data_IF_810480539998
#
_entry.id   IF_810480539998
#
_cell.length_a   1.000
_cell.length_b   1.000
_cell.length_c   1.000
_cell.angle_alpha   90.00
_cell.angle_beta   90.00
_cell.angle_gamma   90.00
#
_symmetry.space_group_name_H-M   'P 1'
#
loop_
_entity.id
_entity.type
_entity.pdbx_description
1 polymer ?
#
# COMPACT_ATOMS: atom_id res chain seq x y z
N UNK A 1 -17.61 35.88 -49.49
CA UNK A 1 -18.12 35.79 -47.91
C UNK A 1 -18.71 34.87 -47.20
N UNK A 2 -17.62 34.21 -46.35
CA UNK A 2 -17.89 34.27 -44.75
C UNK A 2 -19.01 33.63 -44.26
N UNK A 3 -18.90 32.46 -43.65
CA UNK A 3 -18.18 32.21 -42.08
C UNK A 3 -18.39 30.59 -42.05
N UNK A 4 -16.92 29.95 -42.29
CA UNK A 4 -16.60 29.17 -41.61
C UNK A 4 -17.46 29.27 -39.85
N UNK A 5 -18.16 27.93 -39.33
CA UNK A 5 -18.35 27.78 -38.35
C UNK A 5 -17.48 26.87 -37.81
N UNK A 6 -16.25 27.10 -37.28
CA UNK A 6 -14.95 26.61 -36.28
C UNK A 6 -14.76 27.28 -35.45
N UNK A 7 -14.99 27.71 -34.56
CA UNK A 7 -14.69 28.13 -33.45
C UNK A 7 -15.67 27.29 -32.36
N UNK A 8 -15.49 26.26 -32.21
CA UNK A 8 -16.29 25.79 -30.86
C UNK A 8 -14.80 25.16 -30.36
N UNK A 9 -14.15 26.31 -29.87
CA UNK A 9 -13.16 25.97 -28.73
C UNK A 9 -12.88 24.22 -28.36
N UNK A 10 -11.43 23.76 -28.88
CA UNK A 10 -11.29 22.96 -28.72
C UNK A 10 -10.98 22.86 -27.29
N UNK A 11 -11.86 22.03 -26.41
CA UNK A 11 -12.14 21.87 -24.98
C UNK A 11 -11.31 20.96 -24.56
N UNK A 12 -9.75 21.45 -24.21
CA UNK A 12 -8.39 20.61 -23.87
C UNK A 12 -9.67 19.59 -22.51
N UNK A 13 -9.11 17.97 -23.22
CA UNK A 13 -9.48 17.06 -22.84
C UNK A 13 -8.75 16.36 -21.75
N UNK A 14 -9.25 17.30 -20.48
CA UNK A 14 -8.95 16.39 -19.25
C UNK A 14 -8.73 15.29 -19.07
N UNK A 15 -7.69 14.62 -19.43
CA UNK A 15 -7.58 13.45 -19.18
C UNK A 15 -7.69 13.10 -17.37
N UNK A 16 -8.62 11.52 -16.87
CA UNK A 16 -8.18 11.38 -15.36
C UNK A 16 -7.02 10.99 -15.40
N UNK A 17 -6.01 11.64 -15.50
CA UNK A 17 -4.32 11.39 -14.87
C UNK A 17 -4.46 11.45 -13.48
N UNK A 18 -2.96 10.66 -12.91
CA UNK A 18 -2.81 11.14 -11.58
C UNK A 18 -2.40 12.37 -11.05
N UNK A 19 -2.36 13.86 -11.81
CA UNK A 19 -2.05 14.80 -11.79
C UNK A 19 -3.80 15.28 -10.98
N UNK A 20 -4.66 14.80 -11.82
CA UNK A 20 -5.86 14.99 -11.50
C UNK A 20 -5.99 14.79 -10.25
N UNK A 21 -6.09 13.37 -9.95
CA UNK A 21 -6.55 12.64 -8.55
C UNK A 21 -5.75 13.15 -7.34
N UNK A 22 -4.56 13.37 -7.85
CA UNK A 22 -3.18 13.99 -6.49
C UNK A 22 -3.96 15.56 -6.02
N UNK A 23 -4.47 16.01 -6.90
CA UNK A 23 -5.14 16.95 -7.13
C UNK A 23 -6.58 17.46 -5.98
N UNK A 24 -7.23 16.01 -6.69
CA UNK A 24 -8.77 15.65 -6.00
C UNK A 24 -8.09 15.08 -4.55
N UNK A 25 -7.31 14.37 -4.03
CA UNK A 25 -6.86 13.73 -2.63
C UNK A 25 -7.12 15.28 -1.76
N UNK A 26 -5.64 15.80 -2.49
CA UNK A 26 -5.12 17.07 -1.58
C UNK A 26 -7.02 17.91 -1.19
N UNK A 27 -7.64 18.06 -2.46
CA UNK A 27 -9.09 18.76 -1.94
C UNK A 27 -9.74 18.63 -0.67
N UNK A 28 -9.99 17.00 -0.99
CA UNK A 28 -10.59 16.38 0.31
C UNK A 28 -9.91 16.08 1.37
N UNK A 29 -9.07 15.93 1.35
CA UNK A 29 -8.16 15.85 2.73
C UNK A 29 -7.74 17.02 3.35
N UNK A 30 -8.40 17.92 2.60
CA UNK A 30 -7.77 19.92 3.27
C UNK A 30 -8.85 19.97 3.52
N UNK A 31 -10.63 19.29 3.14
CA UNK A 31 -11.95 19.65 3.51
C UNK A 31 -11.83 21.36 2.33
N UNK A 32 -11.42 21.25 1.19
CA UNK A 32 -11.10 22.91 0.32
C UNK A 32 -10.56 24.06 1.22
N UNK A 33 -9.99 23.51 2.13
CA UNK A 33 -9.45 24.76 2.85
C UNK A 33 -7.41 24.76 2.07
N UNK A 34 -7.03 26.17 1.96
CA UNK A 34 -5.78 26.04 1.22
C UNK A 34 -4.43 26.03 2.39
N UNK A 35 -5.13 25.19 3.00
CA UNK A 35 -3.97 24.75 4.52
C UNK A 35 -2.43 24.42 3.79
N UNK A 36 -1.83 25.42 3.35
CA UNK A 36 -0.47 24.47 2.87
C UNK A 36 0.60 23.97 3.81
N UNK A 37 0.63 24.86 4.95
CA UNK A 37 1.32 25.10 5.38
C UNK A 37 1.24 23.67 6.38
N UNK A 38 -0.02 23.29 6.51
CA UNK A 38 -0.27 22.03 7.38
C UNK A 38 0.06 20.93 6.89
N UNK A 39 -0.05 20.84 5.25
CA UNK A 39 0.37 19.91 4.15
C UNK A 39 1.63 19.50 4.20
N UNK A 40 2.45 21.16 4.64
CA UNK A 40 4.30 21.00 4.31
C UNK A 40 4.60 20.19 5.58
N UNK A 41 3.69 20.08 6.91
CA UNK A 41 3.89 19.66 8.06
C UNK A 41 4.11 18.30 8.28
N UNK A 42 2.86 17.94 7.45
CA UNK A 42 3.09 16.34 7.36
C UNK A 42 3.46 15.91 6.10
N UNK A 43 4.08 16.17 5.53
CA UNK A 43 4.46 15.54 4.22
C UNK A 43 6.12 15.61 4.13
N UNK A 44 6.49 16.48 4.25
CA UNK A 44 7.48 17.38 4.42
C UNK A 44 7.98 18.07 3.14
N UNK A 45 7.01 18.00 2.70
CA UNK A 45 7.32 18.63 1.17
C UNK A 45 6.81 20.26 0.87
N UNK A 46 7.67 21.64 0.27
CA UNK A 46 7.09 22.65 0.52
C UNK A 46 6.17 23.15 0.49
N UNK A 47 5.39 23.71 0.86
CA UNK A 47 4.00 24.30 0.54
C UNK A 47 3.61 24.97 -0.67
N UNK A 48 4.96 25.85 -1.50
CA UNK A 48 5.31 26.46 -2.40
C UNK A 48 4.79 25.26 -3.41
N UNK A 49 5.21 23.88 -3.06
CA UNK A 49 4.90 22.92 -4.26
C UNK A 49 3.73 22.77 -4.58
N UNK A 50 2.88 22.59 -3.32
CA UNK A 50 1.34 21.89 -2.79
C UNK A 50 0.61 22.97 -3.72
N UNK A 51 0.99 24.41 -3.53
CA UNK A 51 0.10 25.66 -3.98
C UNK A 51 0.43 25.40 -6.07
N UNK A 52 1.97 25.45 -6.32
CA UNK A 52 1.94 25.51 -7.74
C UNK A 52 0.81 24.40 -8.08
N UNK A 53 1.58 23.03 -8.11
CA UNK A 53 0.54 22.45 -8.59
C UNK A 53 -0.88 22.65 -8.32
N UNK A 54 -1.60 23.09 -7.42
CA UNK A 54 -2.80 23.14 -7.36
C UNK A 54 -3.21 24.38 -8.13
N UNK A 55 -2.23 25.64 -8.50
CA UNK A 55 -2.58 26.74 -9.70
C UNK A 55 -2.32 26.17 -10.96
N UNK A 56 -2.13 24.95 -11.15
CA UNK A 56 -1.72 24.24 -12.46
C UNK A 56 -0.55 24.58 -13.36
N UNK A 57 0.52 25.40 -12.21
CA UNK A 57 1.58 25.97 -12.71
C UNK A 57 2.96 24.59 -13.03
N UNK A 58 2.73 23.84 -11.41
CA UNK A 58 3.40 22.15 -11.92
C UNK A 58 2.73 21.68 -12.78
N UNK A 59 2.81 20.98 -14.30
CA UNK A 59 1.84 20.52 -14.83
C UNK A 59 1.72 18.49 -14.47
N UNK A 60 2.86 18.17 -13.85
CA UNK A 60 3.38 16.79 -13.49
C UNK A 60 3.92 16.88 -12.00
N UNK A 61 3.32 16.35 -11.20
CA UNK A 61 3.24 15.50 -9.69
C UNK A 61 4.80 15.28 -9.29
N UNK A 62 5.52 16.09 -8.88
CA UNK A 62 6.77 15.01 -8.91
C UNK A 62 6.73 13.49 -7.98
N UNK A 63 7.90 12.98 -7.75
CA UNK A 63 7.93 11.48 -7.09
C UNK A 63 7.83 11.74 -5.71
N UNK A 64 8.18 12.54 -4.85
CA UNK A 64 8.30 13.01 -3.78
C UNK A 64 6.89 12.97 -3.45
N UNK A 65 6.30 14.10 -4.02
CA UNK A 65 4.52 14.28 -3.24
C UNK A 65 4.06 13.50 -3.61
N UNK A 66 4.09 12.45 -4.89
CA UNK A 66 3.34 11.38 -4.74
C UNK A 66 3.61 10.49 -3.89
N UNK A 67 4.76 10.58 -3.68
CA UNK A 67 5.17 8.87 -2.33
C UNK A 67 4.77 9.30 -0.70
N UNK A 68 5.51 10.54 -0.24
CA UNK A 68 4.39 11.75 0.60
C UNK A 68 2.69 11.43 0.89
N UNK A 69 2.25 11.35 -0.32
CA UNK A 69 0.53 11.38 -0.20
C UNK A 69 0.45 9.60 0.20
N UNK A 70 1.27 8.90 -1.04
CA UNK A 70 0.68 7.63 0.00
C UNK A 70 1.41 6.71 1.02
N UNK A 71 2.31 7.76 1.75
CA UNK A 71 2.70 7.62 2.59
C UNK A 71 1.92 7.95 3.75
N UNK A 72 1.11 8.95 4.19
CA UNK A 72 0.19 10.12 4.52
C UNK A 72 -0.87 9.43 4.94
N UNK A 73 -1.67 9.12 3.47
CA UNK A 73 -3.02 8.61 3.11
C UNK A 73 -2.43 6.94 2.07
N UNK A 74 -1.98 5.68 3.41
CA UNK A 74 -1.61 4.54 2.52
C UNK A 74 -3.11 4.15 1.81
N UNK A 75 -4.09 4.12 2.55
CA UNK A 75 -5.62 3.74 1.60
C UNK A 75 -5.84 3.95 0.66
N UNK A 76 -5.35 5.37 0.41
CA UNK A 76 -5.76 5.94 -1.16
C UNK A 76 -4.50 5.69 -1.73
N UNK A 77 -3.35 4.93 -2.06
CA UNK A 77 -2.01 4.83 -2.73
C UNK A 77 -2.83 3.87 -4.11
N UNK A 78 -2.99 3.44 -4.00
CA UNK A 78 -3.74 1.99 -5.09
C UNK A 78 -4.79 3.41 -5.87
N UNK A 79 -5.77 3.86 -5.41
CA UNK A 79 -6.34 4.60 -6.17
C UNK A 79 -5.83 5.88 -6.52
N UNK A 80 -5.18 6.42 -5.93
CA UNK A 80 -3.92 7.48 -6.81
C UNK A 80 -3.12 7.17 -7.81
N UNK A 81 -2.68 5.93 -7.87
CA UNK A 81 -1.61 5.79 -9.20
C UNK A 81 -2.51 4.97 -10.15
N UNK A 82 -3.70 4.02 -10.11
CA UNK A 82 -4.57 3.59 -11.46
C UNK A 82 -5.77 4.32 -11.34
N UNK A 83 -5.95 4.79 -10.73
CA UNK A 83 -8.03 5.49 -10.62
C UNK A 83 -8.57 4.55 -10.13
N UNK A 84 -8.42 3.12 -9.48
CA UNK A 84 -9.18 2.35 -9.76
C UNK A 84 -9.36 2.00 -7.84
N UNK A 85 -10.42 1.09 -7.73
CA UNK A 85 -11.16 1.38 -6.06
C UNK A 85 -10.75 -0.16 -5.88
N UNK A 86 -10.72 -0.49 -5.17
CA UNK A 86 -10.56 -2.17 -4.30
C UNK A 86 -11.08 -2.10 -2.71
N UNK A 87 -12.32 -1.87 -2.54
CA UNK A 87 -12.42 -1.92 -0.80
C UNK A 87 -12.82 -3.19 -0.20
N UNK A 88 -12.25 -4.19 -0.83
CA UNK A 88 -12.43 -5.23 -0.26
C UNK A 88 -10.55 -5.19 0.55
N UNK A 89 -9.74 -4.88 -0.53
CA UNK A 89 -8.90 -5.00 0.41
C UNK A 89 -8.50 -3.88 1.00
N UNK A 90 -9.33 -2.52 1.03
CA UNK A 90 -9.17 -1.32 1.43
C UNK A 90 -8.35 -0.51 1.12
N UNK A 91 -8.61 -0.39 0.16
CA UNK A 91 -7.88 0.70 -1.13
C UNK A 91 -9.61 1.70 -1.83
N UNK A 92 -9.23 2.66 -0.94
CA UNK A 92 -10.75 3.42 -1.61
C UNK A 92 -9.81 4.86 -2.28
N UNK A 93 -11.12 5.16 -2.87
CA UNK A 93 -11.01 6.64 -3.43
C UNK A 93 -11.13 7.54 -2.10
N UNK A 94 -10.75 9.04 -1.95
CA UNK A 94 -11.25 9.70 -0.92
C UNK A 94 -12.38 9.98 -0.41
N UNK A 95 -13.32 9.95 -1.55
CA UNK A 95 -14.66 10.35 -1.79
C UNK A 95 -15.11 9.29 -2.47
N UNK A 96 -16.47 9.05 -2.37
CA UNK A 96 -17.57 7.91 -3.15
C UNK A 96 -17.46 8.54 -4.69
N UNK A 97 -17.76 9.35 -4.63
CA UNK A 97 -17.71 10.01 -6.51
C UNK A 97 -16.75 9.73 -7.04
N UNK A 98 -15.35 10.09 -6.55
CA UNK A 98 -14.36 9.74 -7.07
C UNK A 98 -13.78 8.21 -7.26
N UNK A 99 -14.62 7.22 -6.90
CA UNK A 99 -14.50 5.59 -6.74
C UNK A 99 -14.87 5.17 -8.44
N UNK A 100 -13.98 4.24 -8.73
CA UNK A 100 -13.90 3.40 -9.79
C UNK A 100 -13.78 2.03 -9.58
N UNK A 101 -14.69 0.54 -9.85
CA UNK A 101 -15.94 0.98 -10.55
C UNK A 101 -16.99 1.23 -9.39
N UNK A 102 -16.50 1.96 -8.36
CA UNK A 102 -17.23 2.04 -7.10
C UNK A 102 -18.02 1.08 -6.45
N UNK A 103 -18.47 1.00 -5.38
CA UNK A 103 -19.70 0.06 -4.46
C UNK A 103 -20.92 -0.35 -6.06
N UNK A 104 -20.24 -1.43 -6.44
CA UNK A 104 -21.36 -2.15 -7.43
C UNK A 104 -22.80 -2.86 -6.61
N UNK A 105 -23.59 -2.52 -6.75
CA UNK A 105 -24.91 -2.58 -5.66
C UNK A 105 -24.87 -3.74 -4.76
N UNK A 106 -25.19 -3.37 -3.56
CA UNK A 106 -26.66 -3.13 -2.91
C UNK A 106 -25.83 -2.60 -1.23
N UNK A 107 -26.11 -1.25 -0.83
CA UNK A 107 -26.39 -1.15 0.37
C UNK A 107 -25.56 -0.33 0.67
N UNK A 108 -25.41 1.08 1.16
CA UNK A 108 -25.01 2.01 2.02
C UNK A 108 -24.06 0.92 3.29
N UNK A 109 -22.93 1.09 3.15
CA UNK A 109 -22.10 0.25 4.00
C UNK A 109 -20.79 0.77 4.67
N UNK A 110 -20.31 1.08 3.47
CA UNK A 110 -18.48 1.22 3.60
C UNK A 110 -18.13 2.49 3.58
N UNK A 111 -18.29 3.84 3.92
CA UNK A 111 -17.80 5.09 3.00
C UNK A 111 -16.41 5.06 3.70
N UNK A 112 -15.68 5.39 2.91
CA UNK A 112 -14.20 5.51 2.75
C UNK A 112 -13.78 6.28 4.16
N UNK A 113 -14.62 6.93 5.10
CA UNK A 113 -14.17 7.15 6.68
C UNK A 113 -14.17 5.51 7.58
N UNK A 114 -14.83 4.43 7.02
CA UNK A 114 -15.42 3.11 7.85
C UNK A 114 -14.10 2.42 7.71
N UNK A 115 -12.77 2.48 7.37
CA UNK A 115 -11.58 1.96 7.13
C UNK A 115 -10.39 1.74 8.07
N UNK A 116 -11.03 2.30 9.35
CA UNK A 116 -10.20 2.31 10.43
C UNK A 116 -8.85 1.12 10.59
N UNK A 117 -9.82 0.17 10.52
CA UNK A 117 -8.56 -0.90 10.72
C UNK A 117 -7.73 -1.25 9.94
N UNK A 118 -7.63 -0.97 7.68
CA UNK A 118 -7.02 -1.04 7.12
C UNK A 118 -6.01 0.25 7.15
N UNK A 119 -6.83 1.57 7.28
CA UNK A 119 -5.57 2.88 7.70
C UNK A 119 -4.43 2.61 8.29
N UNK A 120 -5.21 1.70 9.99
CA UNK A 120 -4.26 1.45 10.95
C UNK A 120 -2.93 0.30 10.82
N UNK A 121 -3.60 -0.57 9.97
CA UNK A 121 -2.80 -1.86 9.19
C UNK A 121 -1.46 -1.22 7.99
N UNK A 122 -1.87 -0.57 7.19
CA UNK A 122 -0.89 -0.09 6.36
C UNK A 122 -0.20 1.24 7.02
N UNK A 123 -0.23 1.86 7.71
CA UNK A 123 0.56 2.55 8.91
C UNK A 123 1.40 1.56 9.92
N UNK A 124 0.90 0.44 10.18
CA UNK A 124 1.58 -0.14 10.98
C UNK A 124 3.12 -0.60 10.09
N UNK A 125 2.67 -1.01 8.63
CA UNK A 125 3.45 -1.72 8.08
C UNK A 125 4.69 -0.41 7.72
N UNK A 126 3.99 0.88 7.61
CA UNK A 126 5.08 1.78 6.94
C UNK A 126 5.63 2.01 8.26
N UNK A 127 5.72 2.12 9.17
CA UNK A 127 6.41 2.24 10.54
C UNK A 127 7.60 0.97 10.38
N UNK A 128 6.72 0.03 10.33
CA UNK A 128 7.69 -1.53 10.56
C UNK A 128 8.32 -1.36 9.27
N UNK A 129 8.33 -1.00 8.37
CA UNK A 129 9.39 -1.00 7.41
C UNK A 129 10.41 0.22 7.38
N UNK A 130 10.33 0.97 7.43
CA UNK A 130 10.81 2.42 8.13
C UNK A 130 11.84 2.22 9.30
N UNK A 131 10.99 0.95 10.34
CA UNK A 131 12.36 0.68 11.36
C UNK A 131 13.54 -0.27 10.74
N UNK A 132 12.82 -1.39 9.62
CA UNK A 132 13.30 -2.30 9.35
C UNK A 132 14.81 -2.01 8.61
N UNK A 133 14.45 -0.92 7.71
CA UNK A 133 15.21 -0.43 6.32
C UNK A 133 16.41 0.01 7.35
N UNK A 134 15.93 1.01 8.11
CA UNK A 134 17.23 1.85 9.20
C UNK A 134 17.75 0.94 9.58
N UNK A 135 17.78 -0.35 10.75
CA UNK A 135 18.32 -1.40 11.20
C UNK A 135 18.99 -2.05 10.83
N UNK A 136 18.64 -2.28 9.19
CA UNK A 136 19.26 -3.42 8.32
C UNK A 136 20.49 -2.22 7.99
N UNK A 137 20.08 -0.83 7.48
CA UNK A 137 21.30 -0.27 6.90
C UNK A 137 22.24 0.02 7.62
N UNK A 138 21.59 0.47 8.87
CA UNK A 138 22.65 0.79 10.24
C UNK A 138 23.37 -0.79 10.37
N UNK A 139 23.00 -1.81 10.33
CA UNK A 139 23.71 -2.88 10.35
C UNK A 139 24.77 -3.16 9.31
N UNK A 140 24.65 -3.16 7.70
CA UNK A 140 25.01 -3.31 6.49
C UNK A 140 26.13 -2.05 6.81
N UNK A 141 25.87 -0.97 7.36
CA UNK A 141 26.91 -0.37 7.05
C UNK A 141 27.94 -0.07 8.09
N UNK A 142 27.76 -0.80 9.47
CA UNK A 142 28.64 -1.37 10.26
C UNK A 142 29.91 -2.19 10.34
N UNK A 143 29.61 -3.01 9.04
CA UNK A 143 30.19 -4.68 8.14
C UNK A 143 30.33 -4.15 7.33
N UNK A 144 30.00 -3.31 6.35
CA UNK A 144 30.49 -2.69 5.22
C UNK A 144 31.60 -1.72 5.54
N UNK A 145 32.73 -1.78 4.80
CA UNK A 145 33.96 -0.95 5.21
C UNK A 145 33.57 0.17 4.30
N UNK A 146 33.05 0.58 3.52
CA UNK A 146 32.24 1.06 2.58
C UNK A 146 31.48 1.80 3.12
N UNK A 147 30.71 3.00 2.56
CA UNK A 147 29.99 4.28 2.68
C UNK A 147 28.46 3.83 1.51
N UNK A 148 27.68 3.25 2.21
CA UNK A 148 26.42 2.95 0.75
C UNK A 148 25.70 3.93 0.41
N UNK A 149 26.10 4.25 -1.06
CA UNK A 149 25.08 5.27 -1.88
C UNK A 149 23.93 4.50 -2.48
N UNK A 150 23.18 4.99 -2.97
CA UNK A 150 22.04 4.34 -3.86
C UNK A 150 22.42 2.85 -4.60
N UNK A 151 23.09 2.89 -5.10
CA UNK A 151 23.57 2.34 -6.52
C UNK A 151 24.55 0.82 -5.41
N UNK A 152 24.97 0.66 -4.87
CA UNK A 152 25.72 0.00 -3.83
C UNK A 152 24.85 -0.56 -3.02
N UNK A 153 23.19 -0.11 -2.58
CA UNK A 153 22.51 -0.76 -2.07
C UNK A 153 21.33 -1.50 -3.45
N UNK A 154 21.18 -0.42 -4.02
CA UNK A 154 20.54 -1.51 -5.19
C UNK A 154 21.17 -2.83 -5.56
N UNK A 155 22.95 -2.64 -5.54
CA UNK A 155 23.19 -3.83 -6.10
C UNK A 155 24.02 -4.95 -5.45
N UNK A 156 23.35 -4.70 -4.08
CA UNK A 156 23.34 -5.95 -2.65
C UNK A 156 21.83 -6.49 -2.91
N UNK A 157 21.27 -6.22 -4.40
CA UNK A 157 19.71 -6.77 -4.43
C UNK A 157 20.09 -7.97 -5.70
N UNK A 158 21.15 -6.96 -6.40
CA UNK A 158 21.56 -8.06 -7.76
C UNK A 158 22.28 -9.75 -7.46
N UNK A 159 23.29 -9.73 -6.99
CA UNK A 159 23.60 -10.95 -6.53
C UNK A 159 22.48 -12.12 -6.08
N UNK A 160 22.73 -13.34 -5.83
CA UNK A 160 21.77 -14.18 -5.33
C UNK A 160 22.17 -13.94 -3.66
N UNK A 161 22.19 -12.99 -2.73
CA UNK A 161 22.50 -12.97 -1.56
C UNK A 161 21.21 -12.48 -0.99
N UNK A 162 20.59 -13.06 0.08
CA UNK A 162 19.88 -13.32 0.42
C UNK A 162 19.39 -12.05 1.36
N UNK A 163 19.87 -10.85 1.21
CA UNK A 163 19.50 -9.48 1.51
C UNK A 163 18.28 -9.34 1.39
N UNK A 164 17.31 -9.41 2.23
CA UNK A 164 15.86 -9.81 2.27
C UNK A 164 15.34 -8.55 3.24
N UNK A 165 14.54 -7.26 3.07
CA UNK A 165 13.81 -6.36 4.13
C UNK A 165 12.49 -7.69 4.39
N UNK A 166 12.43 -8.99 4.67
CA UNK A 166 11.41 -9.37 5.29
C UNK A 166 11.49 -9.30 6.72
N UNK A 167 10.80 -9.12 7.66
CA UNK A 167 11.10 -9.41 8.59
C UNK A 167 11.39 -10.43 9.09
N UNK A 168 11.20 -11.49 8.55
CA UNK A 168 11.90 -13.42 8.78
C UNK A 168 13.14 -13.23 8.52
N UNK A 169 13.68 -12.34 7.67
CA UNK A 169 15.18 -12.74 7.03
C UNK A 169 16.00 -12.94 8.37
N UNK A 170 17.01 -13.57 7.81
CA UNK A 170 18.64 -13.81 8.82
C UNK A 170 18.91 -12.23 9.03
N UNK A 171 19.41 -11.75 8.09
CA UNK A 171 19.71 -10.54 8.16
C UNK A 171 18.98 -9.69 9.51
N UNK A 172 17.80 -9.73 8.90
CA UNK A 172 17.17 -9.06 10.31
C UNK A 172 17.28 -9.75 11.33
N UNK A 173 17.41 -10.87 11.65
CA UNK A 173 17.58 -11.37 13.11
C UNK A 173 19.05 -10.92 13.70
N UNK A 174 20.00 -10.66 12.60
CA UNK A 174 21.38 -10.76 12.97
C UNK A 174 21.40 -8.64 13.07
N UNK A 175 20.29 -7.80 12.84
CA UNK A 175 20.01 -6.30 12.65
C UNK A 175 19.73 -6.08 14.15
N UNK A 176 18.23 -6.89 14.43
CA UNK A 176 17.62 -5.99 15.18
C UNK A 176 17.40 -6.95 16.58
N UNK A 177 18.21 -8.08 16.21
CA UNK A 177 18.15 -9.09 17.52
C UNK A 177 16.33 -9.97 17.63
N UNK A 178 16.74 -10.99 17.95
CA UNK A 178 15.56 -12.43 18.04
C UNK A 178 14.27 -11.54 18.67
N UNK A 179 14.81 -11.08 20.00
CA UNK A 179 13.41 -10.52 21.07
C UNK A 179 12.90 -9.39 20.16
N UNK A 180 13.73 -8.23 19.72
CA UNK A 180 12.86 -6.99 18.91
C UNK A 180 12.59 -7.63 17.78
N UNK A 181 12.85 -8.56 17.01
CA UNK A 181 12.41 -8.94 15.72
C UNK A 181 11.07 -9.71 16.22
N UNK A 182 10.93 -10.21 17.42
CA UNK A 182 9.70 -10.91 17.67
C UNK A 182 8.85 -10.11 18.13
N UNK A 183 9.11 -9.16 18.88
CA UNK A 183 8.26 -7.64 19.20
C UNK A 183 7.12 -7.17 18.04
N UNK A 184 8.30 -7.07 16.52
CA UNK A 184 7.79 -6.17 15.57
C UNK A 184 6.78 -7.47 14.94
N UNK A 185 7.20 -8.50 14.58
CA UNK A 185 6.06 -9.80 14.27
C UNK A 185 5.05 -9.63 14.76
N UNK A 186 4.67 -9.53 16.05
CA UNK A 186 3.47 -9.99 17.01
C UNK A 186 2.93 -8.66 16.75
N UNK A 187 3.70 -7.37 16.52
CA UNK A 187 2.31 -6.30 16.72
C UNK A 187 2.20 -6.13 15.41
N UNK A 188 2.48 -6.57 13.83
CA UNK A 188 2.17 -6.51 13.11
C UNK A 188 0.82 -7.99 12.61
N UNK A 189 1.61 -8.45 13.15
CA UNK A 189 -0.01 -10.37 13.09
C UNK A 189 -0.86 -9.47 13.29
N UNK A 190 -0.91 -8.91 14.86
CA UNK A 190 -2.33 -8.43 15.57
C UNK A 190 -2.95 -7.73 14.60
N UNK A 191 -2.14 -5.96 14.06
CA UNK A 191 -2.78 -4.94 12.97
C UNK A 191 -3.32 -6.06 11.82
N UNK A 192 -2.69 -6.69 11.51
CA UNK A 192 -3.27 -7.86 10.18
C UNK A 192 -4.20 -8.59 10.28
N UNK A 193 -4.36 -9.11 11.74
CA UNK A 193 -5.57 -10.01 11.98
C UNK A 193 -6.70 -9.08 11.87
N UNK A 194 -6.56 -8.30 13.00
CA UNK A 194 -7.25 -7.39 12.67
C UNK A 194 -8.14 -6.31 11.11
N UNK A 195 -7.04 -6.11 10.82
CA UNK A 195 -7.43 -5.66 9.13
C UNK A 195 -8.22 -7.06 8.01
N UNK A 196 -7.84 -8.54 8.22
CA UNK A 196 -8.63 -9.12 8.09
C UNK A 196 -9.58 -9.58 8.13
N UNK A 197 -9.88 -9.71 10.08
CA UNK A 197 -11.00 -9.48 10.25
C UNK A 197 -12.04 -8.78 9.88
N UNK A 198 -11.61 -7.48 9.53
CA UNK A 198 -12.67 -6.47 9.23
C UNK A 198 -12.81 -6.70 7.41
N UNK A 199 -11.77 -7.10 6.80
CA UNK A 199 -12.14 -7.45 5.23
C UNK A 199 -12.89 -8.37 5.29
N UNK A 200 -13.12 -9.52 6.21
CA UNK A 200 -13.63 -10.49 6.17
C UNK A 200 -15.39 -10.52 6.28
N UNK A 201 -15.28 -9.61 7.36
CA UNK A 201 -16.85 -8.88 7.76
C UNK A 201 -17.23 -8.45 6.30
N UNK A 202 -16.79 -7.51 5.62
CA UNK A 202 -17.17 -6.81 4.72
C UNK A 202 -18.02 -7.49 3.69
N UNK A 203 -16.66 -8.17 3.46
CA UNK A 203 -17.15 -9.87 2.26
C UNK A 203 -18.41 -10.37 2.94
N UNK A 204 -18.64 -11.11 4.00
CA UNK A 204 -20.09 -11.33 4.60
C UNK A 204 -21.38 -10.31 4.39
N UNK A 205 -21.01 -9.32 4.71
CA UNK A 205 -22.03 -8.09 4.91
C UNK A 205 -22.00 -7.94 3.20
N UNK A 206 -21.25 -7.90 1.78
CA UNK A 206 -22.17 -7.86 0.65
C UNK A 206 -22.24 -8.86 0.32
N UNK A 207 -21.77 -9.85 0.49
CA UNK A 207 -21.72 -11.83 -0.76
C UNK A 207 -22.51 -12.94 0.34
N UNK A 208 -23.71 -13.06 0.74
CA UNK A 208 -24.72 -13.83 1.20
C UNK A 208 -24.10 -15.25 1.45
N UNK A 209 -23.33 -15.69 -0.03
CA UNK A 209 -22.32 -17.10 0.12
C UNK A 209 -20.97 -16.59 0.61
N UNK A 210 -20.64 -15.46 0.80
CA UNK A 210 -19.25 -15.27 1.23
C UNK A 210 -18.04 -16.63 2.61
N UNK A 211 -19.67 -17.16 3.54
CA UNK A 211 -18.78 -17.90 4.39
C UNK A 211 -18.67 -19.37 3.24
N UNK A 212 -19.55 -19.97 2.40
CA UNK A 212 -19.90 -20.74 1.71
C UNK A 212 -18.04 -20.61 1.08
N UNK A 213 -18.01 -19.65 0.92
CA UNK A 213 -16.79 -19.41 -0.26
C UNK A 213 -15.33 -19.51 0.36
N UNK A 214 -15.62 -18.97 1.72
CA UNK A 214 -14.51 -18.80 2.43
C UNK A 214 -14.40 -20.75 2.83
N UNK A 215 -15.39 -21.22 3.59
CA UNK A 215 -15.43 -22.78 3.83
C UNK A 215 -14.67 -23.80 2.67
N UNK A 216 -15.10 -23.35 1.34
CA UNK A 216 -14.63 -23.62 -0.13
C UNK A 216 -12.98 -23.93 -0.21
N UNK A 217 -12.41 -22.66 0.29
CA UNK A 217 -11.03 -22.47 0.53
C UNK A 217 -10.31 -22.74 1.27
N UNK A 218 -10.45 -23.24 2.83
CA UNK A 218 -9.94 -23.47 4.14
C UNK A 218 -9.95 -25.01 3.25
N UNK A 219 -11.19 -25.39 2.89
CA UNK A 219 -11.39 -26.84 2.83
C UNK A 219 -9.98 -27.38 1.70
N UNK A 220 -10.04 -26.67 0.46
CA UNK A 220 -9.21 -26.59 -0.59
C UNK A 220 -7.58 -26.43 0.46
N UNK A 221 -7.13 -25.16 1.06
CA UNK A 221 -6.28 -25.47 1.76
C UNK A 221 -5.71 -26.35 2.60
N UNK A 222 -6.62 -26.98 3.23
CA UNK A 222 -6.18 -28.22 4.34
C UNK A 222 -6.17 -29.07 3.43
N UNK A 223 -6.42 -29.37 2.00
CA UNK A 223 -5.88 -30.92 1.50
C UNK A 223 -4.75 -30.32 0.69
N UNK A 224 -3.97 -29.34 0.50
CA UNK A 224 -3.22 -29.06 -0.30
C UNK A 224 -1.81 -29.52 1.13
N UNK A 225 -2.08 -28.48 2.12
CA UNK A 225 -1.53 -29.04 3.38
C UNK A 225 -1.17 -30.41 3.60
N UNK A 226 -2.38 -31.32 3.66
CA UNK A 226 -1.93 -32.75 4.08
C UNK A 226 -1.51 -33.01 2.69
N UNK A 227 -1.64 -32.81 1.13
CA UNK A 227 -0.74 -33.42 0.39
C UNK A 227 1.04 -33.17 0.39
N UNK A 228 1.47 -32.07 1.13
CA UNK A 228 2.54 -31.64 1.34
C UNK A 228 2.87 -32.51 2.43
N UNK A 229 2.27 -32.73 3.79
CA UNK A 229 2.43 -33.61 4.87
C UNK A 229 3.18 -35.03 4.24
N UNK A 230 1.87 -35.15 3.67
CA UNK A 230 2.03 -36.84 2.84
C UNK A 230 3.69 -36.86 2.12
N UNK A 231 3.75 -36.32 1.25
CA UNK A 231 4.91 -35.82 -0.06
C UNK A 231 6.40 -35.99 1.20
N UNK A 232 6.31 -35.01 2.20
CA UNK A 232 7.34 -34.92 3.28
C UNK A 232 7.58 -35.91 4.11
N UNK A 233 6.42 -36.94 4.44
CA UNK A 233 6.84 -38.07 5.14
C UNK A 233 6.93 -39.37 4.49
N UNK A 234 6.43 -39.59 3.19
CA UNK A 234 7.35 -40.03 2.49
C UNK A 234 8.72 -40.03 1.71
N UNK A 235 9.19 -38.82 1.72
CA UNK A 235 10.03 -38.01 1.52
C UNK A 235 11.25 -38.45 2.92
N UNK A 236 10.55 -38.41 4.26
CA UNK A 236 11.52 -38.97 5.34
C UNK A 236 11.86 -40.42 5.71
N UNK A 237 10.73 -41.42 4.96
CA UNK A 237 10.89 -42.73 5.06
C UNK A 237 11.55 -42.93 4.10
N UNK A 238 11.89 -42.55 2.39
CA UNK A 238 12.81 -43.23 1.61
C UNK A 238 14.33 -42.64 2.03
N UNK A 239 14.30 -41.57 2.53
CA UNK A 239 15.61 -41.36 3.31
C UNK A 239 16.27 -42.31 4.30
N UNK A 240 15.03 -42.91 5.27
CA UNK A 240 15.51 -44.08 6.23
C UNK A 240 15.64 -45.26 5.39
N UNK A 241 15.72 -45.71 4.65
CA UNK A 241 15.35 -46.62 3.72
C UNK A 241 17.27 -46.49 2.91
N UNK A 242 17.36 -45.50 2.39
CA UNK A 242 19.03 -45.59 2.03
C UNK A 242 19.97 -45.87 3.08
#
# INVERSE_FOLDING_TARGET
>A
MATKVNDLDEKKHLDYSIEVRLALLVQCKLQNKNDWKRLEELTGVKSVKWRHLHAGVIKQPSVDMIEALCKLYPQHAFWLTTGLTDYEAGHTAPEIHLAFPGTLESGLGNLPGQQEATVRYFKECLEILGTCWQEWMDYVQKNSKVEMDRNSVVDLYKPGINTSLQLRATEFTNALGKRWQMGLVNRLAKSRNHHLDSMISRLRENFDDADTVIDRQRAFEAELIAEFEKKDQQNVEIKKRK
#
